data_IF_375058726794
#
_entry.id   IF_375058726794
#
_cell.length_a   1.000
_cell.length_b   1.000
_cell.length_c   1.000
_cell.angle_alpha   90.00
_cell.angle_beta   90.00
_cell.angle_gamma   90.00
#
_symmetry.space_group_name_H-M   'P 1'
#
loop_
_entity.id
_entity.type
_entity.pdbx_description
1 polymer ?
#
# COMPACT_ATOMS: atom_id res chain seq x y z
N UNK A 1 6.70 20.39 11.31
CA UNK A 1 6.56 19.42 10.30
C UNK A 1 6.81 17.18 11.05
N UNK A 2 5.65 16.54 10.91
CA UNK A 2 5.53 15.37 10.94
C UNK A 2 5.54 14.89 9.98
N UNK A 3 6.30 13.10 9.86
CA UNK A 3 6.03 13.08 8.52
C UNK A 3 5.66 11.47 8.74
N UNK A 4 4.27 11.05 8.37
CA UNK A 4 3.25 9.67 8.85
C UNK A 4 3.41 8.92 7.75
N UNK A 5 3.69 7.69 7.49
CA UNK A 5 3.45 6.42 6.92
C UNK A 5 2.24 5.84 7.25
N UNK A 6 1.07 5.49 5.77
CA UNK A 6 0.25 5.18 5.97
C UNK A 6 -0.07 3.48 5.37
N UNK A 7 -0.35 2.54 5.81
CA UNK A 7 -0.71 1.07 5.22
C UNK A 7 -1.55 1.12 4.36
N UNK A 8 -1.99 -0.43 3.69
CA UNK A 8 -2.94 -0.85 2.47
C UNK A 8 -4.12 -0.26 3.03
N UNK A 9 -4.87 0.56 2.20
CA UNK A 9 -6.18 0.92 2.17
C UNK A 9 -7.57 -0.12 1.91
N UNK A 10 -7.21 -0.47 0.89
CA UNK A 10 -7.79 -1.44 -0.09
C UNK A 10 -9.50 -0.88 0.46
N UNK A 11 -9.70 0.54 -0.28
CA UNK A 11 -11.44 0.89 -0.45
C UNK A 11 -11.58 1.13 1.10
N UNK A 12 -11.33 0.95 1.92
CA UNK A 12 -12.30 1.56 3.59
C UNK A 12 -12.13 2.57 3.54
N UNK A 13 -12.85 3.67 3.04
CA UNK A 13 -12.69 4.83 3.05
C UNK A 13 -13.21 5.17 4.36
N UNK A 14 -13.97 4.93 5.16
CA UNK A 14 -14.20 5.43 6.57
C UNK A 14 -13.09 5.29 7.30
N UNK A 15 -12.45 4.39 7.08
CA UNK A 15 -10.93 3.83 8.18
C UNK A 15 -10.52 4.87 8.11
N UNK A 16 -9.85 5.70 6.22
CA UNK A 16 -8.90 6.93 6.10
C UNK A 16 -9.58 7.95 6.65
N UNK A 17 -10.84 8.25 6.47
CA UNK A 17 -11.93 9.25 7.04
C UNK A 17 -10.58 9.38 8.98
N UNK A 18 -11.73 8.38 9.41
CA UNK A 18 -11.48 8.50 10.90
C UNK A 18 -9.47 8.66 11.00
N UNK A 19 -8.93 7.96 10.62
CA UNK A 19 -7.26 7.93 10.40
C UNK A 19 -6.93 9.48 10.23
N UNK A 20 -7.53 10.16 9.47
CA UNK A 20 -7.27 11.63 8.90
C UNK A 20 -7.65 12.55 10.05
N UNK A 21 -8.96 12.51 10.50
CA UNK A 21 -9.44 13.23 11.60
C UNK A 21 -8.57 12.74 13.06
N UNK A 22 -8.12 11.53 13.36
CA UNK A 22 -7.03 11.23 14.12
C UNK A 22 -5.35 12.01 14.43
N UNK A 23 -4.92 11.85 13.02
CA UNK A 23 -3.51 12.35 12.91
C UNK A 23 -4.00 14.03 13.24
N UNK A 24 -4.97 14.91 12.54
CA UNK A 24 -5.42 16.53 12.31
C UNK A 24 -4.22 16.75 11.58
N UNK A 25 -3.56 16.76 10.10
CA UNK A 25 -2.48 17.23 9.49
C UNK A 25 -2.54 18.47 9.64
N UNK A 26 -1.54 19.24 9.91
CA UNK A 26 -0.80 20.53 10.02
C UNK A 26 -0.06 20.77 8.13
N UNK A 27 -0.31 21.75 7.86
CA UNK A 27 -0.17 22.14 6.65
C UNK A 27 1.54 21.60 5.88
N UNK A 28 2.29 21.82 6.88
CA UNK A 28 3.72 21.46 7.12
C UNK A 28 3.68 19.59 7.14
N UNK A 29 2.61 18.91 7.42
CA UNK A 29 3.33 17.61 7.68
C UNK A 29 2.99 17.06 6.43
N UNK A 30 3.79 15.78 6.47
CA UNK A 30 4.07 14.79 5.22
C UNK A 30 3.23 13.41 4.99
N UNK A 31 2.41 13.26 4.63
CA UNK A 31 1.72 12.06 4.18
C UNK A 31 2.08 11.02 3.39
N UNK A 32 2.76 10.05 3.84
CA UNK A 32 3.52 8.97 2.85
C UNK A 32 2.53 7.99 2.67
N UNK A 33 1.32 7.58 2.06
CA UNK A 33 0.92 6.53 1.19
C UNK A 33 1.65 5.45 0.31
N UNK A 34 1.59 3.99 1.46
CA UNK A 34 2.40 2.65 0.75
C UNK A 34 1.78 2.57 -0.37
N UNK A 35 0.29 2.90 -1.01
CA UNK A 35 -0.37 1.72 -1.60
C UNK A 35 -1.83 1.42 -1.87
N UNK A 36 -2.35 0.15 -2.54
CA UNK A 36 -3.32 -0.15 -2.88
C UNK A 36 -4.48 0.21 -1.49
N UNK A 37 -4.81 1.79 -2.25
CA UNK A 37 -5.67 2.02 -2.53
C UNK A 37 -7.24 1.51 -2.58
N UNK A 38 -7.30 1.01 -3.69
CA UNK A 38 -8.69 -0.03 -4.37
C UNK A 38 -8.43 -1.35 -4.21
N UNK A 39 -9.46 -1.88 -4.21
CA UNK A 39 -9.90 -3.08 -4.87
C UNK A 39 -10.27 -4.01 -2.92
N UNK A 40 -11.54 -4.84 -3.16
CA UNK A 40 -11.39 -5.56 -1.86
C UNK A 40 -12.33 -4.96 -0.97
N UNK A 41 -12.66 -3.94 -0.59
CA UNK A 41 -13.39 -2.97 0.53
C UNK A 41 -13.95 -2.28 -0.75
N UNK A 42 -15.30 -1.54 0.41
CA UNK A 42 -16.30 -0.98 -0.68
C UNK A 42 -16.52 -0.02 -1.11
N UNK A 43 -15.52 1.09 -1.17
CA UNK A 43 -14.95 1.99 -1.48
C UNK A 43 -14.08 3.02 -1.91
N UNK A 44 -13.44 2.32 -2.85
CA UNK A 44 -12.28 2.98 -4.06
C UNK A 44 -12.29 4.16 -4.53
N UNK A 45 -13.05 4.57 -4.47
CA UNK A 45 -13.47 5.46 -5.34
C UNK A 45 -13.48 6.90 -4.39
N UNK A 46 -14.44 6.69 -3.20
CA UNK A 46 -14.12 7.33 -2.28
C UNK A 46 -12.55 7.63 -0.98
N UNK A 47 -11.91 7.03 -1.38
CA UNK A 47 -10.33 6.86 -0.87
C UNK A 47 -10.02 7.73 -1.72
N UNK A 48 -9.43 7.62 -2.86
CA UNK A 48 -9.14 8.31 -3.96
C UNK A 48 -9.35 9.95 -3.72
N UNK A 49 -11.00 9.99 -3.53
CA UNK A 49 -11.69 11.18 -3.63
C UNK A 49 -10.73 12.11 -2.06
N UNK A 50 -10.91 11.77 -1.17
CA UNK A 50 -9.80 12.21 -0.25
C UNK A 50 -8.87 12.13 0.21
N UNK A 51 -7.93 11.11 -0.65
CA UNK A 51 -6.44 11.84 -0.66
C UNK A 51 -6.02 12.69 -1.23
N UNK A 52 -7.00 12.67 -2.69
CA UNK A 52 -7.02 14.09 -3.26
C UNK A 52 -6.93 15.21 -2.78
N UNK A 53 -8.26 15.59 -1.43
CA UNK A 53 -8.70 16.12 -0.87
C UNK A 53 -7.00 16.88 -0.37
N UNK A 54 -6.44 16.04 0.74
CA UNK A 54 -5.79 15.59 1.41
C UNK A 54 -4.54 16.70 0.56
N UNK A 55 -4.44 16.40 -0.59
CA UNK A 55 -2.96 17.14 -1.31
C UNK A 55 -3.30 18.71 -1.49
N UNK A 56 -4.66 19.25 -1.37
CA UNK A 56 -4.84 21.03 -1.01
C UNK A 56 -4.34 21.23 0.61
N UNK A 57 -4.38 19.88 1.57
CA UNK A 57 -4.02 20.71 2.84
C UNK A 57 -3.32 20.44 3.61
N UNK A 58 -1.99 19.55 2.97
CA UNK A 58 -0.74 18.95 3.33
C UNK A 58 0.33 18.48 2.16
N UNK A 59 1.24 18.39 2.63
CA UNK A 59 2.15 16.89 1.74
C UNK A 59 1.08 15.68 1.84
N UNK A 60 1.35 15.55 0.26
CA UNK A 60 1.08 13.48 0.47
C UNK A 60 2.09 13.37 -0.86
N UNK A 61 2.45 12.39 -0.06
CA UNK A 61 3.43 11.35 -1.18
C UNK A 61 2.47 10.42 -1.76
N UNK A 62 2.26 9.72 -2.47
CA UNK A 62 1.66 8.45 -3.20
C UNK A 62 2.36 7.59 -3.81
N UNK A 63 2.11 6.11 -3.13
CA UNK A 63 3.27 5.04 -3.76
C UNK A 63 2.44 4.25 -4.69
N UNK A 64 2.71 3.59 -5.89
CA UNK A 64 2.07 2.65 -6.46
C UNK A 64 2.06 1.34 -5.46
N UNK A 65 0.87 0.58 -5.52
CA UNK A 65 1.05 -0.91 -4.88
C UNK A 65 0.61 -1.57 -6.41
N UNK A 66 0.55 -3.14 -5.99
CA UNK A 66 0.00 -4.37 -7.43
C UNK A 66 -1.20 -3.97 -7.63
N UNK A 67 -2.11 -3.66 -6.74
CA UNK A 67 -3.81 -3.62 -7.56
C UNK A 67 -3.71 -1.65 -7.83
N UNK A 68 -2.54 -1.24 -7.86
CA UNK A 68 -3.26 0.00 -8.52
C UNK A 68 -2.66 -0.27 -10.29
N UNK A 69 -1.68 -1.66 -10.37
CA UNK A 69 -1.02 -1.80 -11.59
C UNK A 69 -2.21 -2.92 -12.40
N UNK A 70 -2.58 -3.78 -11.58
CA UNK A 70 -3.70 -4.44 -12.37
C UNK A 70 -4.81 -3.69 -12.77
N UNK A 71 -5.43 -2.57 -11.92
CA UNK A 71 -6.32 -1.61 -12.29
C UNK A 71 -6.06 -1.00 -13.50
N UNK A 72 -4.63 -0.08 -13.77
CA UNK A 72 -4.12 0.72 -14.43
C UNK A 72 -4.07 -0.29 -16.03
N UNK A 73 -3.62 -1.70 -15.74
CA UNK A 73 -3.66 -2.69 -16.75
C UNK A 73 -5.30 -3.03 -17.42
N UNK A 74 -5.97 -3.07 -16.70
CA UNK A 74 -7.27 -2.69 -17.45
C UNK A 74 -7.81 -1.81 -17.50
N UNK A 75 -7.88 -0.78 -16.80
CA UNK A 75 -8.83 0.56 -17.12
C UNK A 75 -7.76 0.85 -18.61
N UNK A 76 -6.52 0.96 -18.35
CA UNK A 76 -6.09 1.62 -19.42
C UNK A 76 -5.03 1.20 -20.52
N UNK A 77 -4.50 -0.05 -20.14
CA UNK A 77 -3.94 -0.65 -20.91
C UNK A 77 -4.68 -2.16 -21.88
N UNK A 78 -6.01 -2.23 -21.83
CA UNK A 78 -7.08 -3.25 -22.40
C UNK A 78 -6.25 -5.10 -22.11
N UNK A 79 -5.84 -4.73 -21.04
CA UNK A 79 -6.01 -6.10 -20.32
C UNK A 79 -6.95 -6.96 -20.04
N UNK A 80 -7.19 -8.13 -20.10
CA UNK A 80 -8.28 -9.26 -19.18
C UNK A 80 -8.99 -8.47 -17.86
N UNK A 81 -9.73 -8.39 -17.56
CA UNK A 81 -10.37 -7.80 -16.22
C UNK A 81 -10.62 -9.25 -15.42
N UNK A 82 -10.38 -10.38 -16.08
CA UNK A 82 -11.23 -11.58 -14.99
C UNK A 82 -10.03 -11.72 -14.01
N UNK A 83 -8.72 -12.46 -13.97
CA UNK A 83 -7.64 -12.01 -12.97
C UNK A 83 -7.89 -11.01 -11.38
N UNK A 84 -8.19 -10.02 -11.85
CA UNK A 84 -8.30 -8.91 -11.65
C UNK A 84 -9.51 -8.35 -10.18
N UNK A 85 -10.61 -8.86 -11.29
CA UNK A 85 -12.18 -9.11 -10.56
C UNK A 85 -11.66 -10.14 -9.54
N UNK A 86 -11.41 -11.11 -9.71
CA UNK A 86 -11.18 -12.43 -8.71
C UNK A 86 -9.92 -11.88 -7.50
N UNK A 87 -9.32 -11.01 -7.66
CA UNK A 87 -8.25 -10.40 -6.69
C UNK A 87 -8.76 -9.30 -5.51
N UNK A 88 -10.02 -8.82 -6.31
CA UNK A 88 -10.83 -7.97 -5.34
C UNK A 88 -11.37 -6.57 -6.35
N UNK A 89 -11.18 -6.65 -7.36
CA UNK A 89 -11.33 -5.31 -8.65
C UNK A 89 -12.74 -5.31 -8.59
N UNK A 90 -13.92 -6.21 -8.46
CA UNK A 90 -15.38 -5.67 -8.51
C UNK A 90 -15.96 -5.06 -7.65
N UNK A 91 -14.77 -4.68 -6.45
CA UNK A 91 -15.40 -3.86 -5.26
C UNK A 91 -15.74 -2.53 -6.11
N UNK A 92 -13.63 -2.13 -6.35
CA UNK A 92 -13.44 -1.16 -7.22
C UNK A 92 -15.14 -0.88 -8.50
N UNK A 93 -14.64 -1.42 -9.35
CA UNK A 93 -15.74 -1.28 -10.32
C UNK A 93 -17.26 -0.90 -9.66
N UNK A 94 -17.85 -1.31 -8.86
CA UNK A 94 -18.87 -1.53 -7.96
C UNK A 94 -18.58 0.32 -7.20
N UNK A 95 -17.78 0.49 -6.87
CA UNK A 95 -17.43 2.11 -6.21
C UNK A 95 -17.50 3.09 -7.32
N UNK A 96 -16.84 2.63 -8.84
CA UNK A 96 -17.60 3.82 -9.38
C UNK A 96 -18.96 3.75 -10.49
N UNK A 97 -20.01 2.72 -9.85
CA UNK A 97 -21.02 3.02 -10.46
C UNK A 97 -21.67 1.66 -11.54
N UNK A 98 -20.60 0.51 -11.11
CA UNK A 98 -20.30 -0.44 -12.76
C UNK A 98 -19.42 -0.67 -13.53
N UNK A 99 -18.96 0.71 -14.18
CA UNK A 99 -18.03 0.50 -15.04
C UNK A 99 -17.08 1.52 -14.87
N UNK A 100 -15.79 0.89 -14.93
CA UNK A 100 -14.57 2.04 -15.15
C UNK A 100 -14.40 3.24 -15.67
N UNK A 101 -15.24 2.75 -17.04
CA UNK A 101 -15.79 4.21 -17.76
C UNK A 101 -16.13 5.53 -17.18
N UNK A 102 -16.29 5.21 -16.21
CA UNK A 102 -17.30 6.29 -15.13
C UNK A 102 -16.22 7.01 -13.97
N UNK A 103 -15.32 6.15 -14.04
CA UNK A 103 -13.71 7.10 -13.20
C UNK A 103 -13.50 8.63 -13.82
N UNK A 104 -13.66 9.34 -12.97
CA UNK A 104 -13.08 10.53 -12.80
C UNK A 104 -11.92 10.96 -13.73
N UNK A 105 -11.54 11.84 -14.60
CA UNK A 105 -10.20 12.12 -14.98
C UNK A 105 -9.23 12.18 -13.84
N UNK A 106 -9.55 13.17 -13.00
CA UNK A 106 -8.46 13.52 -11.51
C UNK A 106 -8.36 12.07 -11.25
N UNK A 107 -8.85 10.89 -11.19
CA UNK A 107 -8.64 9.57 -10.55
C UNK A 107 -7.92 8.82 -11.53
N UNK A 108 -8.16 8.70 -12.40
CA UNK A 108 -6.63 8.70 -14.13
C UNK A 108 -5.94 9.15 -13.84
N UNK A 109 -5.61 10.16 -13.49
CA UNK A 109 -4.38 11.52 -13.36
C UNK A 109 -3.63 10.89 -12.02
N UNK A 110 -4.10 10.67 -10.77
CA UNK A 110 -3.52 10.37 -9.84
C UNK A 110 -3.36 8.98 -9.66
N UNK A 111 -3.99 7.98 -10.60
CA UNK A 111 -3.47 6.57 -10.35
C UNK A 111 -2.60 6.48 -11.69
N UNK A 112 -2.40 7.26 -12.50
CA UNK A 112 -0.69 7.19 -13.48
C UNK A 112 0.19 7.93 -12.77
N UNK A 113 0.29 8.86 -11.34
CA UNK A 113 0.94 9.31 -11.03
C UNK A 113 2.09 9.07 -9.59
N UNK A 114 1.26 7.94 -9.43
CA UNK A 114 1.49 6.79 -8.18
C UNK A 114 3.37 7.00 -8.44
N UNK A 115 4.37 6.65 -7.35
CA UNK A 115 5.33 6.60 -7.47
C UNK A 115 5.67 5.17 -7.52
N UNK A 116 7.14 5.01 -7.55
CA UNK A 116 7.01 3.69 -7.78
C UNK A 116 8.36 3.56 -6.27
N UNK A 117 8.71 4.37 -5.28
CA UNK A 117 9.04 4.85 -4.42
C UNK A 117 9.04 5.81 -3.80
N UNK A 118 10.09 6.32 -2.49
CA UNK A 118 10.09 7.58 -1.86
C UNK A 118 11.26 7.68 -1.37
N UNK A 119 12.48 8.16 -1.74
CA UNK A 119 13.52 7.93 -0.70
C UNK A 119 13.87 9.67 -0.30
N UNK A 120 14.11 9.47 1.07
CA UNK A 120 14.42 10.56 1.93
C UNK A 120 16.03 10.86 2.46
N UNK A 121 16.61 11.78 3.23
CA UNK A 121 17.67 11.14 4.04
C UNK A 121 17.91 10.51 5.36
N UNK A 122 16.49 9.91 5.24
CA UNK A 122 16.53 9.39 6.93
C UNK A 122 15.87 7.84 6.47
N UNK A 123 14.76 7.59 5.46
CA UNK A 123 13.75 6.51 5.27
C UNK A 123 13.72 6.50 3.61
N UNK A 124 13.16 5.10 3.66
CA UNK A 124 13.19 4.49 2.58
C UNK A 124 11.62 3.87 2.31
N UNK A 125 10.33 4.45 1.51
CA UNK A 125 9.34 4.15 1.35
C UNK A 125 9.13 3.03 0.43
N UNK A 126 8.54 2.20 0.02
CA UNK A 126 7.75 1.06 -1.15
C UNK A 126 7.14 0.25 -0.61
N UNK A 127 6.40 -0.23 -1.70
CA UNK A 127 5.41 -1.15 -1.36
C UNK A 127 5.17 -2.17 -1.04
N UNK A 128 6.01 -3.42 -1.34
CA UNK A 128 6.09 -4.59 -0.55
C UNK A 128 7.38 -4.96 -0.40
N UNK A 129 8.37 -4.75 -0.57
CA UNK A 129 10.13 -5.59 -0.35
C UNK A 129 11.00 -4.93 -1.50
N UNK A 130 12.31 -5.21 -0.80
CA UNK A 130 13.19 -4.58 -1.59
C UNK A 130 14.28 -5.34 -1.46
N UNK A 131 15.59 -5.10 -2.57
CA UNK A 131 17.47 -6.38 -2.07
C UNK A 131 17.73 -5.21 -1.07
N UNK A 132 18.29 -5.55 -0.42
CA UNK A 132 19.30 -4.90 0.31
C UNK A 132 20.60 -4.09 0.13
N UNK A 133 20.75 -4.89 -0.78
CA UNK A 133 22.21 -5.02 -1.65
C UNK A 133 22.26 -3.62 -2.93
N UNK A 134 20.93 -3.00 -3.46
CA UNK A 134 20.62 -2.62 -4.58
C UNK A 134 20.30 -1.23 -4.16
N UNK A 135 20.73 -0.16 -4.92
CA UNK A 135 19.93 0.74 -4.71
C UNK A 135 18.21 1.00 -5.45
N UNK A 136 17.60 1.66 -4.69
CA UNK A 136 16.28 1.92 -5.08
C UNK A 136 15.73 2.01 -6.54
N UNK A 137 16.45 2.59 -7.43
CA UNK A 137 16.20 3.15 -8.84
C UNK A 137 16.90 1.64 -9.41
N UNK A 138 17.39 0.49 -9.32
CA UNK A 138 17.49 -0.32 -9.87
C UNK A 138 16.91 -1.87 -8.95
N UNK A 139 15.42 -1.76 -8.28
CA UNK A 139 14.80 -3.15 -7.44
C UNK A 139 14.10 -2.99 -8.83
N UNK A 140 14.28 -4.40 -8.74
CA UNK A 140 12.91 -5.15 -9.57
C UNK A 140 11.79 -4.97 -8.98
N UNK A 141 10.78 -4.74 -10.16
CA UNK A 141 9.01 -4.97 -9.93
C UNK A 141 8.91 -5.63 -9.18
N UNK A 142 9.28 -7.11 -9.38
CA UNK A 142 8.61 -7.95 -8.50
C UNK A 142 9.03 -8.07 -7.37
N UNK A 143 9.95 -7.16 -6.50
CA UNK A 143 10.38 -7.27 -5.32
C UNK A 143 9.66 -5.61 -4.48
N UNK A 144 9.65 -4.79 -5.35
CA UNK A 144 8.99 -3.85 -5.29
C UNK A 144 7.40 -3.63 -4.81
N UNK A 145 6.51 -4.68 -6.25
CA UNK A 145 5.00 -4.73 -5.98
C UNK A 145 4.30 -5.92 -5.42
N UNK A 146 4.98 -7.38 -5.56
CA UNK A 146 4.80 -7.97 -5.72
C UNK A 146 5.51 -9.49 -4.16
N UNK A 147 6.09 -9.17 -4.07
CA UNK A 147 7.39 -9.65 -2.87
C UNK A 147 6.63 -9.66 -1.95
N UNK A 148 6.06 -10.73 -0.88
CA UNK A 148 5.59 -10.39 0.85
C UNK A 148 7.12 -11.08 1.59
N UNK A 149 7.27 -10.15 2.43
CA UNK A 149 7.36 -10.60 3.72
C UNK A 149 7.91 -11.76 4.14
N UNK A 150 8.29 -13.11 3.25
CA UNK A 150 8.25 -14.10 3.80
C UNK A 150 9.13 -14.03 4.76
N UNK A 151 10.54 -14.12 4.15
CA UNK A 151 11.79 -13.67 4.96
C UNK A 151 12.05 -12.47 4.78
N UNK A 152 12.36 -12.00 5.89
CA UNK A 152 12.68 -10.54 6.11
C UNK A 152 14.14 -10.00 5.21
N UNK A 153 14.12 -9.13 4.61
CA UNK A 153 15.76 -8.86 4.10
C UNK A 153 16.43 -7.83 5.27
N UNK A 154 17.93 -8.10 5.07
CA UNK A 154 18.41 -7.11 6.01
C UNK A 154 18.40 -5.75 6.03
N UNK A 155 19.30 -5.37 6.91
CA UNK A 155 19.08 -3.56 6.47
C UNK A 155 19.73 -3.34 5.13
N UNK A 156 18.87 -1.96 4.62
CA UNK A 156 19.20 -2.08 3.40
C UNK A 156 20.80 -1.32 3.20
N UNK A 157 21.48 -1.17 2.26
CA UNK A 157 23.31 -0.62 2.08
C UNK A 157 23.36 0.68 2.54
N UNK A 158 22.20 1.95 2.33
CA UNK A 158 22.26 3.00 2.38
C UNK A 158 22.32 2.96 4.26
N UNK A 159 21.75 2.12 4.94
CA UNK A 159 21.23 2.27 6.28
C UNK A 159 20.01 3.10 6.98
N UNK A 160 19.27 3.29 6.16
CA UNK A 160 17.98 4.09 6.22
C UNK A 160 17.05 3.27 6.73
N UNK A 161 15.91 3.69 7.29
CA UNK A 161 15.17 2.99 7.76
C UNK A 161 13.68 2.62 6.60
N UNK A 162 13.59 1.21 6.19
CA UNK A 162 12.47 1.35 5.30
C UNK A 162 11.05 0.60 5.55
N UNK A 163 10.18 1.35 5.23
CA UNK A 163 8.53 1.46 5.37
C UNK A 163 8.11 0.56 4.31
N UNK A 164 6.96 -0.23 4.47
CA UNK A 164 6.14 -1.37 3.74
C UNK A 164 4.86 -1.65 4.03
N UNK A 165 4.31 -1.78 2.81
CA UNK A 165 3.32 -2.08 2.94
C UNK A 165 2.96 -4.25 2.87
N UNK A 166 1.51 -4.22 1.81
CA UNK A 166 1.77 -5.46 1.04
C UNK A 166 1.89 -7.08 1.82
N UNK A 167 2.19 -6.91 2.66
CA UNK A 167 2.48 -7.76 3.41
C UNK A 167 1.71 -8.22 4.79
N UNK A 168 0.39 -8.12 4.88
CA UNK A 168 -1.02 -8.49 5.76
C UNK A 168 -0.48 -8.96 6.62
N UNK A 169 -0.61 -7.77 7.67
CA UNK A 169 -0.69 -8.63 9.71
C UNK A 169 -2.05 -8.61 10.38
N UNK A 170 -2.07 -9.74 9.55
CA UNK A 170 -3.58 -10.73 10.30
C UNK A 170 -4.09 -10.56 12.28
N UNK A 171 -2.48 -9.84 12.77
CA UNK A 171 -2.59 -10.02 14.32
C UNK A 171 -3.30 -8.65 14.21
N UNK A 172 -3.38 -7.57 13.39
CA UNK A 172 -3.21 -5.86 13.43
C UNK A 172 -2.19 -5.28 14.13
N UNK A 173 -0.59 -6.06 14.31
CA UNK A 173 0.15 -5.12 15.15
C UNK A 173 0.95 -4.87 14.36
N UNK A 174 1.97 -4.18 14.26
CA UNK A 174 3.07 -3.68 13.40
C UNK A 174 4.36 -4.27 13.26
N UNK A 175 4.55 -5.35 12.32
CA UNK A 175 5.92 -5.51 12.62
C UNK A 175 7.40 -4.55 12.09
N UNK A 176 7.51 -4.41 13.34
CA UNK A 176 8.93 -3.42 13.57
C UNK A 176 9.97 -4.27 13.85
N UNK A 177 10.74 -3.97 13.04
CA UNK A 177 12.30 -4.82 13.20
C UNK A 177 13.66 -3.75 13.38
N UNK A 178 12.98 -2.32 13.62
CA UNK A 178 14.22 -1.38 13.48
C UNK A 178 14.77 -0.67 12.24
N UNK A 179 15.11 -1.42 11.31
CA UNK A 179 15.58 -1.00 10.26
C UNK A 179 14.51 -1.31 8.99
N UNK A 180 13.55 -2.46 9.73
CA UNK A 180 12.29 -2.62 8.49
C UNK A 180 11.01 -2.01 9.32
N UNK A 181 10.22 -1.41 8.79
CA UNK A 181 8.31 -1.42 9.35
C UNK A 181 7.47 -1.67 8.46
N UNK A 182 6.93 -3.13 8.72
CA UNK A 182 5.43 -3.11 7.85
C UNK A 182 3.94 -2.65 8.68
N UNK A 183 3.33 -1.63 8.14
CA UNK A 183 2.50 -1.17 8.80
C UNK A 183 1.21 -1.54 7.56
N UNK A 184 1.27 -2.88 6.85
CA UNK A 184 -0.09 -2.91 6.67
C UNK A 184 -0.67 -3.96 8.07
N UNK A 185 -1.50 -3.70 8.36
CA UNK A 185 -2.11 -4.62 9.41
C UNK A 185 -3.61 -4.92 9.24
N UNK A 186 -3.77 -5.17 7.82
CA UNK A 186 -4.81 -6.10 7.61
C UNK A 186 -5.91 -4.82 7.53
N UNK A 187 -6.23 -3.80 6.77
CA UNK A 187 -7.56 -3.22 7.10
C UNK A 187 -8.59 -4.08 6.68
N UNK A 188 -9.10 -4.19 5.13
CA UNK A 188 -10.01 -4.65 4.74
C UNK A 188 -10.56 -6.34 5.15
N UNK A 189 -10.00 -6.54 6.13
CA UNK A 189 -9.90 -8.10 6.63
C UNK A 189 -10.49 -7.39 8.01
N UNK A 190 -9.88 -8.10 8.98
CA UNK A 190 -10.34 -8.40 10.62
C UNK A 190 -9.43 -7.35 11.15
N UNK A 191 -8.32 -6.52 10.75
CA UNK A 191 -7.42 -5.97 11.09
C UNK A 191 -7.87 -4.34 11.12
N UNK A 192 -6.76 -3.41 10.86
CA UNK A 192 -6.97 -2.01 10.98
C UNK A 192 -5.91 -1.68 9.88
N UNK A 193 -6.54 0.14 9.57
CA UNK A 193 -5.23 0.75 9.09
C UNK A 193 -4.72 1.26 9.81
N UNK A 194 -3.59 1.30 9.47
CA UNK A 194 -2.61 2.01 10.11
C UNK A 194 -1.78 3.22 9.74
N UNK A 195 -1.80 4.16 10.62
CA UNK A 195 -0.56 5.27 10.58
C UNK A 195 -0.03 5.73 11.35
N UNK A 196 1.48 5.42 11.44
CA UNK A 196 3.06 5.44 12.22
C UNK A 196 3.41 7.07 12.06
N UNK A 197 3.69 7.49 12.62
CA UNK A 197 4.63 8.81 12.67
C UNK A 197 5.94 8.35 12.58
N UNK A 198 7.02 8.47 11.57
CA UNK A 198 8.38 7.71 11.75
C UNK A 198 8.88 8.60 12.51
N UNK A 199 8.78 9.64 13.42
CA UNK A 199 10.12 10.85 13.64
C UNK A 199 9.59 10.83 15.16
N UNK A 200 8.66 9.82 15.83
CA UNK A 200 8.13 9.33 17.10
C UNK A 200 7.62 7.80 17.35
N UNK A 201 7.40 7.16 15.98
CA UNK A 201 7.32 6.07 16.57
C UNK A 201 5.73 6.13 17.22
N UNK A 202 4.80 7.02 16.65
CA UNK A 202 3.58 7.58 17.46
C UNK A 202 2.20 6.87 16.30
N UNK A 203 1.73 5.77 17.40
CA UNK A 203 0.69 4.75 15.74
C UNK A 203 -0.91 5.14 16.20
N UNK A 204 -1.42 5.47 14.88
CA UNK A 204 -3.01 5.39 15.14
C UNK A 204 -3.24 4.25 14.40
N UNK A 205 -4.36 3.51 14.76
CA UNK A 205 -4.60 2.17 14.00
C UNK A 205 -6.75 2.59 13.69
N UNK A 206 -7.56 2.41 12.95
CA UNK A 206 -8.50 2.30 12.92
C UNK A 206 -8.83 1.20 12.47
N UNK A 207 -10.31 0.37 12.45
CA UNK A 207 -10.92 -0.71 11.97
C UNK A 207 -11.79 -0.14 10.85
N UNK A 208 -11.81 -0.82 9.59
CA UNK A 208 -12.70 -0.61 8.64
C UNK A 208 -13.83 0.14 8.46
N UNK A 209 -14.63 0.01 10.08
CA UNK A 209 -15.92 0.71 10.31
C UNK A 209 -16.04 2.17 10.69
N UNK A 210 -14.12 2.64 10.86
CA UNK A 210 -13.63 3.70 11.60
C UNK A 210 -13.91 4.21 12.66
N UNK A 211 -13.56 3.01 13.56
CA UNK A 211 -13.42 3.04 15.14
C UNK A 211 -11.77 2.53 15.55
N UNK A 212 -11.30 3.88 15.98
CA UNK A 212 -10.27 3.88 16.52
C UNK A 212 -9.72 3.04 18.08
N UNK A 213 -8.83 2.51 17.64
CA UNK A 213 -8.04 1.16 18.43
C UNK A 213 -7.97 2.11 19.81
N UNK A 214 -7.80 1.87 20.81
CA UNK A 214 -7.56 1.97 22.03
C UNK A 214 -6.63 1.10 22.91
N UNK A 215 -5.59 1.09 22.43
CA UNK A 215 -4.71 0.20 23.09
C UNK A 215 -3.15 1.09 23.67
N UNK A 216 -2.40 0.40 24.25
CA UNK A 216 -0.89 1.27 24.78
C UNK A 216 -0.11 1.43 23.27
N UNK A 217 0.67 1.97 23.28
CA UNK A 217 1.37 2.09 21.44
C UNK A 217 2.37 1.08 21.43
N UNK A 218 2.77 0.31 22.88
CA UNK A 218 3.54 -0.51 22.98
C UNK A 218 3.27 -2.29 22.81
N UNK A 219 2.12 -1.69 22.86
CA UNK A 219 0.77 -3.06 22.75
C UNK A 219 0.62 -3.12 21.32
N UNK A 220 0.81 -2.03 20.24
CA UNK A 220 0.67 -2.52 18.64
C UNK A 220 2.08 -2.75 17.95
N UNK A 221 3.13 -3.41 18.72
CA UNK A 221 3.95 -3.85 17.78
C UNK A 221 4.56 -5.39 18.31
N UNK A 222 4.91 -5.61 17.06
CA UNK A 222 5.35 -7.56 17.04
C UNK A 222 7.15 -7.14 16.51
N UNK A 223 7.63 -7.41 17.64
CA UNK A 223 9.24 -7.66 17.74
C UNK A 223 9.45 -9.25 17.59
N UNK A 224 9.44 -9.62 16.23
CA UNK A 224 10.65 -10.80 16.15
C UNK A 224 10.29 -11.78 15.39
N UNK A 225 10.86 -13.41 15.58
CA UNK A 225 10.72 -14.72 14.67
C UNK A 225 9.16 -15.38 14.73
N UNK A 226 8.56 -14.95 15.74
CA UNK A 226 6.85 -15.21 15.70
C UNK A 226 6.28 -14.57 14.94
N UNK A 227 6.60 -13.30 14.48
CA UNK A 227 5.49 -12.80 13.55
C UNK A 227 6.08 -13.33 11.97
N UNK A 228 7.05 -13.66 11.51
CA UNK A 228 7.38 -14.85 10.32
C UNK A 228 6.60 -16.01 10.17
N UNK A 229 6.42 -16.59 11.63
CA UNK A 229 5.74 -18.12 11.23
C UNK A 229 4.57 -17.78 11.05
N UNK A 230 3.28 -16.62 12.13
CA UNK A 230 2.13 -16.06 11.85
C UNK A 230 2.11 -15.80 10.58
N UNK A 231 2.70 -15.04 9.67
CA UNK A 231 2.48 -14.72 8.00
C UNK A 231 2.98 -15.93 7.51
N UNK A 232 3.78 -16.75 7.32
CA UNK A 232 4.14 -17.88 6.96
C UNK A 232 2.82 -18.85 6.85
N UNK A 233 1.83 -19.17 8.29
CA UNK A 233 1.07 -19.78 8.58
C UNK A 233 -0.19 -19.31 7.68
N UNK A 234 -0.47 -18.02 7.47
CA UNK A 234 -1.54 -16.99 6.47
C UNK A 234 -1.25 -17.35 5.10
N UNK A 235 -0.38 -17.50 4.77
CA UNK A 235 -0.34 -17.50 3.01
C UNK A 235 -0.31 -19.34 3.03
N UNK A 236 0.34 -19.86 3.95
CA UNK A 236 0.37 -21.62 3.34
C UNK A 236 -1.41 -22.43 3.65
N UNK A 237 -2.25 -21.37 4.59
CA UNK A 237 -3.75 -21.41 4.48
C UNK A 237 -4.48 -21.07 3.30
N UNK A 238 -4.49 -19.81 3.06
CA UNK A 238 -4.72 -19.28 1.88
C UNK A 238 -4.40 -19.54 0.41
N UNK A 239 -3.39 -20.47 0.23
CA UNK A 239 -3.25 -20.69 -1.00
C UNK A 239 -3.05 -22.36 -1.65
N UNK A 240 -4.48 -22.52 -1.53
CA UNK A 240 -4.83 -23.88 -2.52
C UNK A 240 -4.15 -23.40 -3.95
N UNK A 241 -3.28 -24.38 -4.45
CA UNK A 241 -2.34 -24.35 -5.77
C UNK A 241 -3.52 -23.78 -6.83
N UNK A 242 -3.33 -22.86 -7.30
CA UNK A 242 -3.73 -22.38 -8.61
C UNK A 242 -3.61 -23.61 -10.12
N UNK A 243 -3.72 -24.05 -10.65
CA UNK A 243 -2.95 -24.69 -11.86
C UNK A 243 -2.00 -24.12 -12.76
N UNK A 244 -0.81 -25.29 -13.12
CA UNK A 244 0.47 -25.07 -13.44
C UNK A 244 0.26 -24.24 -14.85
N UNK A 245 -0.82 -23.61 -15.29
CA UNK A 245 -0.75 -23.09 -17.00
C UNK A 245 -0.82 -21.66 -17.14
N UNK A 246 -0.49 -21.15 -16.37
CA UNK A 246 -0.11 -19.31 -17.01
C UNK A 246 0.83 -18.59 -16.15
N UNK A 247 2.04 -19.14 -16.42
CA UNK A 247 3.84 -18.02 -16.27
C UNK A 247 3.67 -17.19 -17.58
N UNK A 248 2.56 -16.49 -18.10
CA UNK A 248 3.14 -15.24 -18.78
C UNK A 248 3.67 -14.30 -18.30
N UNK A 249 4.59 -13.76 -18.73
CA UNK A 249 5.87 -13.09 -18.09
C UNK A 249 4.90 -11.65 -18.51
N UNK A 250 5.00 -11.01 -17.80
CA UNK A 250 4.20 -9.17 -17.65
C UNK A 250 5.72 -8.44 -17.89
N UNK A 251 5.52 -8.35 -19.15
CA UNK A 251 6.47 -6.95 -19.55
C UNK A 251 6.17 -5.62 -19.89
N UNK A 252 6.31 -4.85 -18.72
CA UNK A 252 5.42 -3.53 -18.86
C UNK A 252 5.55 -2.75 -20.11
N UNK A 253 4.48 -2.13 -20.74
CA UNK A 253 5.12 -1.09 -21.70
C UNK A 253 6.16 0.11 -21.31
N UNK A 254 7.41 0.14 -22.67
CA UNK A 254 8.35 1.06 -22.34
C UNK A 254 7.50 2.44 -22.93
N UNK A 255 8.17 3.64 -22.36
CA UNK A 255 8.03 5.10 -22.49
C UNK A 255 8.12 4.88 -23.85
N UNK A 256 7.03 5.37 -24.48
CA UNK A 256 7.54 6.36 -25.97
C UNK A 256 8.16 7.61 -25.96
N UNK A 257 9.28 7.34 -26.56
CA UNK A 257 9.79 8.56 -26.51
C UNK A 257 9.12 9.71 -27.40
N UNK A 258 9.11 10.86 -26.96
CA UNK A 258 8.38 11.89 -27.81
C UNK A 258 9.46 12.54 -28.65
N UNK A 259 8.52 11.76 -29.64
CA UNK A 259 9.80 12.21 -31.20
C UNK A 259 9.47 13.74 -31.43
N UNK A 260 10.37 14.40 -31.74
CA UNK A 260 10.47 15.63 -31.79
C UNK A 260 9.78 15.95 -33.31
N UNK A 261 8.78 16.79 -33.15
CA UNK A 261 8.53 17.58 -34.55
C UNK A 261 8.31 19.58 -34.18
#
# INVERSE_FOLDING_TARGET
MRRFVIGDIHGCSKALRTLVECIEPASDDELVFLGDYVDRGPDSRGVIDQILELRRSCRVVALRGNHEIMLCAVAFGGHDEQMWLQTGGKATVTSYGGSLDKMPENHQYFLRSLLPYYETKDAIFVHANYDARSPMEQQPDELRYWTHLVTTPPPHHSGKRVFVGHTPQPSGMILNLGHLVCVDTYCFGTGYLTAMCIDTDETIQVDKKGHRRRVPAEALWQATSKAAKSIYSYFTRSSRPAPESSRTSFEPPSPRGEAEQ
#
